data_IF_489643793483
#
_entry.id   IF_489643793483
#
_cell.length_a   1.000
_cell.length_b   1.000
_cell.length_c   1.000
_cell.angle_alpha   90.00
_cell.angle_beta   90.00
_cell.angle_gamma   90.00
#
_symmetry.space_group_name_H-M   'P 1'
#
loop_
_entity.id
_entity.type
_entity.pdbx_description
1 polymer ?
#
# COMPACT_ATOMS: atom_id res chain seq x y z
N UNK A 1 3.76 22.31 13.31
CA UNK A 1 2.58 21.46 12.37
C UNK A 1 2.25 21.39 10.85
N UNK A 2 3.10 20.51 10.21
CA UNK A 2 2.87 19.81 8.73
C UNK A 2 1.52 19.21 8.60
N UNK A 3 0.42 20.09 8.82
CA UNK A 3 -0.78 19.52 8.32
C UNK A 3 -0.40 19.15 6.92
N UNK A 4 -0.41 17.77 6.50
CA UNK A 4 -1.12 17.43 4.85
C UNK A 4 -0.55 17.72 4.44
N UNK A 5 0.99 18.17 4.00
CA UNK A 5 1.85 17.90 2.69
C UNK A 5 1.65 16.45 2.28
N UNK A 6 0.51 16.55 1.30
CA UNK A 6 0.93 15.52 0.39
C UNK A 6 0.38 14.39 0.69
N UNK A 7 -0.85 13.52 0.87
CA UNK A 7 -1.65 12.71 1.26
C UNK A 7 -1.01 11.16 0.64
N UNK A 8 -0.70 11.40 -0.60
CA UNK A 8 -0.29 10.06 -1.27
C UNK A 8 0.46 11.08 -2.54
N UNK A 9 1.38 10.20 -2.60
CA UNK A 9 2.97 10.15 -3.71
C UNK A 9 2.21 9.59 -5.29
N UNK A 10 2.53 10.57 -5.81
CA UNK A 10 2.21 10.68 -7.48
C UNK A 10 3.46 9.97 -8.01
N UNK A 11 3.25 8.58 -8.68
CA UNK A 11 4.26 7.45 -9.43
C UNK A 11 3.73 7.11 -10.72
N UNK A 12 2.68 8.01 -11.53
CA UNK A 12 2.69 7.58 -12.71
C UNK A 12 3.88 7.72 -13.53
N UNK A 13 5.00 8.47 -13.22
CA UNK A 13 6.05 8.46 -14.24
C UNK A 13 7.06 7.36 -13.56
N UNK A 14 6.79 6.35 -12.96
CA UNK A 14 7.89 5.39 -12.48
C UNK A 14 7.74 4.44 -13.52
N UNK A 15 8.52 4.07 -13.75
CA UNK A 15 8.67 2.89 -14.77
C UNK A 15 9.24 1.39 -14.40
N UNK A 16 9.57 1.08 -13.59
CA UNK A 16 10.19 0.02 -12.69
C UNK A 16 10.24 -0.54 -11.44
N UNK A 17 10.03 -1.60 -10.82
CA UNK A 17 9.72 -1.72 -9.27
C UNK A 17 10.78 -0.76 -8.78
N UNK A 18 12.83 -0.79 -9.20
CA UNK A 18 13.64 -0.29 -8.74
C UNK A 18 13.11 1.41 -8.08
N UNK A 19 12.91 2.07 -9.51
CA UNK A 19 12.57 3.50 -9.28
C UNK A 19 10.98 3.86 -9.20
N UNK A 20 10.35 2.40 -8.83
CA UNK A 20 8.95 2.93 -7.30
C UNK A 20 9.87 2.69 -5.80
N UNK A 21 10.40 2.21 -5.93
CA UNK A 21 10.91 2.10 -4.81
C UNK A 21 11.81 2.91 -4.36
N UNK A 22 12.75 3.68 -5.01
CA UNK A 22 13.49 4.70 -4.90
C UNK A 22 12.85 5.94 -4.73
N UNK A 23 11.66 6.12 -5.11
CA UNK A 23 10.68 7.31 -4.64
C UNK A 23 9.98 7.07 -3.69
N UNK A 24 9.52 5.98 -3.47
CA UNK A 24 8.67 5.88 -2.19
C UNK A 24 9.22 6.01 -0.65
N UNK A 25 10.71 5.37 -1.09
CA UNK A 25 11.46 5.52 0.43
C UNK A 25 12.46 6.86 0.35
N UNK A 26 12.39 7.50 -0.03
CA UNK A 26 12.99 9.25 -0.61
C UNK A 26 11.52 9.68 -0.03
N UNK A 27 10.35 9.89 -0.67
CA UNK A 27 9.06 10.33 0.30
C UNK A 27 9.04 10.07 1.71
N UNK A 28 9.31 8.61 2.12
CA UNK A 28 9.25 8.26 3.34
C UNK A 28 10.42 8.78 4.09
N UNK A 29 11.54 8.94 3.78
CA UNK A 29 12.94 9.68 4.55
C UNK A 29 12.11 11.29 4.64
N UNK A 30 11.99 11.96 4.08
CA UNK A 30 11.32 13.57 3.74
C UNK A 30 10.04 13.46 4.50
N UNK A 31 9.45 12.18 5.27
CA UNK A 31 8.37 12.23 6.24
C UNK A 31 8.25 11.80 6.96
N UNK A 32 9.21 11.42 8.12
CA UNK A 32 9.76 10.46 9.07
C UNK A 32 8.69 10.58 10.08
N UNK A 33 7.54 11.53 10.14
CA UNK A 33 6.52 11.51 11.06
C UNK A 33 5.08 11.35 10.62
N UNK A 34 5.09 10.70 9.44
CA UNK A 34 3.89 10.13 8.80
C UNK A 34 3.49 8.61 9.67
N UNK A 35 2.35 8.42 9.83
CA UNK A 35 2.31 6.86 10.25
C UNK A 35 2.22 5.99 9.64
N UNK A 36 1.65 6.20 8.60
CA UNK A 36 1.93 4.86 6.90
C UNK A 36 2.30 5.99 5.77
N UNK A 37 2.45 5.53 4.61
CA UNK A 37 3.18 5.98 3.18
C UNK A 37 1.42 5.42 2.17
N UNK A 38 1.59 6.24 1.55
CA UNK A 38 0.53 6.04 0.47
C UNK A 38 1.08 6.45 -1.07
N UNK A 39 1.09 5.84 -2.11
CA UNK A 39 1.33 6.28 -3.57
C UNK A 39 0.15 5.81 -4.81
N UNK A 40 0.05 6.27 -5.22
CA UNK A 40 -0.95 5.84 -6.60
C UNK A 40 0.02 6.10 -7.75
N UNK A 41 -0.38 5.05 -8.72
CA UNK A 41 0.55 4.88 -10.34
C UNK A 41 1.41 3.76 -10.41
N UNK A 42 0.98 3.01 -9.85
CA UNK A 42 2.34 1.51 -10.13
C UNK A 42 1.34 0.94 -11.08
N UNK A 43 1.95 0.52 -12.15
CA UNK A 43 1.55 -0.59 -13.03
C UNK A 43 2.28 -1.71 -13.15
N UNK A 44 1.47 -2.52 -13.61
CA UNK A 44 1.33 -3.95 -13.09
C UNK A 44 2.38 -4.44 -14.02
N UNK A 45 2.86 -4.33 -15.12
CA UNK A 45 4.51 -4.06 -15.68
C UNK A 45 5.33 -4.11 -14.86
N UNK A 46 5.60 -3.31 -13.95
CA UNK A 46 6.38 -2.67 -13.25
C UNK A 46 6.82 -4.31 -12.29
N UNK A 47 5.94 -4.89 -12.00
CA UNK A 47 5.86 -6.34 -11.14
C UNK A 47 6.09 -7.42 -12.04
N UNK A 48 5.82 -7.25 -13.23
CA UNK A 48 5.55 -8.64 -14.51
C UNK A 48 7.33 -9.32 -14.04
N UNK A 49 6.17 -10.52 -13.49
CA UNK A 49 7.52 -11.73 -13.42
C UNK A 49 8.20 -11.88 -11.33
N UNK A 50 7.10 -10.91 -10.65
CA UNK A 50 7.17 -11.17 -9.56
C UNK A 50 5.96 -11.83 -9.15
N UNK A 51 5.48 -12.51 -8.21
CA UNK A 51 4.55 -12.25 -7.17
C UNK A 51 4.31 -11.11 -6.36
N UNK A 52 3.43 -10.37 -6.46
CA UNK A 52 3.11 -9.12 -5.37
C UNK A 52 2.23 -9.82 -4.53
N UNK A 53 3.13 -9.55 -3.27
CA UNK A 53 3.09 -10.28 -2.13
C UNK A 53 3.76 -8.96 -1.26
N UNK A 54 3.25 -9.45 0.16
CA UNK A 54 3.76 -8.17 1.40
C UNK A 54 5.16 -8.32 1.58
N UNK A 55 5.53 -9.35 0.69
CA UNK A 55 7.41 -9.76 1.22
C UNK A 55 7.93 -8.85 -0.31
N UNK A 56 7.59 -8.57 -1.19
CA UNK A 56 8.09 -8.04 -2.33
C UNK A 56 7.54 -6.16 -1.62
N UNK A 57 6.43 -6.15 -0.86
CA UNK A 57 5.80 -4.33 -1.05
C UNK A 57 6.94 -4.42 0.58
N UNK A 58 7.41 -4.91 1.43
CA UNK A 58 8.13 -5.01 2.53
C UNK A 58 9.77 -4.83 1.92
N UNK A 59 10.33 -4.92 0.54
CA UNK A 59 11.62 -4.88 0.05
C UNK A 59 11.29 -3.34 0.05
N UNK A 60 9.88 -2.44 -0.36
CA UNK A 60 10.36 -1.29 -0.90
C UNK A 60 10.32 -0.31 0.53
N UNK A 61 9.13 -0.86 1.45
CA UNK A 61 9.15 0.16 2.44
C UNK A 61 8.95 -1.00 3.68
N UNK A 62 9.63 -0.98 5.19
CA UNK A 62 9.64 -2.34 6.17
C UNK A 62 9.56 -1.51 7.41
N UNK A 63 9.32 -0.14 7.39
CA UNK A 63 9.64 0.30 8.73
C UNK A 63 8.16 0.54 9.45
N UNK A 64 7.00 0.94 8.57
CA UNK A 64 5.56 1.48 8.63
C UNK A 64 4.44 1.14 7.49
N UNK A 65 3.33 0.91 8.10
CA UNK A 65 2.17 0.58 6.85
C UNK A 65 2.45 1.32 5.04
N UNK A 66 2.30 0.26 4.22
CA UNK A 66 2.63 1.19 2.89
C UNK A 66 1.39 0.68 2.41
N UNK A 67 0.88 2.08 1.77
CA UNK A 67 -0.60 1.72 0.86
C UNK A 67 -0.05 1.57 -1.04
N UNK A 68 -0.45 0.94 -1.73
CA UNK A 68 -0.04 1.42 -3.22
C UNK A 68 -1.09 1.33 -4.12
N UNK A 69 -1.67 2.20 -4.71
CA UNK A 69 -2.79 2.26 -5.16
C UNK A 69 -2.31 2.16 -7.24
N UNK A 70 -3.11 1.00 -7.62
CA UNK A 70 -2.80 0.97 -9.30
C UNK A 70 -3.08 2.09 -9.55
N UNK A 71 -2.51 2.18 -11.25
CA UNK A 71 -2.51 3.41 -12.14
C UNK A 71 -4.16 3.44 -12.27
N UNK A 72 -4.82 2.58 -13.09
CA UNK A 72 -5.80 2.72 -12.87
C UNK A 72 -7.18 2.53 -12.13
N UNK A 73 -6.57 2.80 -10.65
CA UNK A 73 -7.67 2.99 -9.69
C UNK A 73 -8.18 1.34 -9.02
N UNK A 74 -7.73 0.39 -9.88
CA UNK A 74 -8.74 -0.89 -9.30
C UNK A 74 -7.68 -1.97 -8.03
N UNK A 75 -7.03 -2.04 -8.11
CA UNK A 75 -5.70 -3.08 -7.53
C UNK A 75 -5.22 -1.90 -6.31
N UNK A 76 -5.06 -2.22 -5.17
CA UNK A 76 -4.10 -1.96 -3.94
C UNK A 76 -3.03 -3.27 -3.51
N UNK A 77 -2.07 -2.63 -3.44
CA UNK A 77 -0.93 -3.57 -3.21
C UNK A 77 -0.24 -2.97 -1.59
N UNK A 78 -0.26 -3.83 -0.85
CA UNK A 78 -0.01 -3.31 1.11
C UNK A 78 1.68 -4.25 1.35
N UNK A 79 2.29 -3.71 2.17
CA UNK A 79 3.04 -4.66 2.97
C UNK A 79 2.82 -5.05 4.05
N UNK A 80 3.57 -5.63 5.04
CA UNK A 80 2.77 -6.73 5.96
C UNK A 80 2.52 -5.81 6.69
N UNK A 81 3.33 -4.80 7.42
CA UNK A 81 2.69 -3.96 8.73
C UNK A 81 1.23 -3.60 8.13
N UNK A 82 1.09 -3.19 6.90
CA UNK A 82 -0.33 -2.82 6.71
C UNK A 82 -1.41 -3.51 6.50
N UNK A 83 -1.01 -4.67 5.99
CA UNK A 83 -1.95 -5.72 5.96
C UNK A 83 -2.65 -6.20 7.40
N UNK A 84 -1.68 -6.32 8.56
CA UNK A 84 -1.58 -6.41 9.48
C UNK A 84 -2.72 -5.82 10.27
N UNK A 85 -1.89 -4.16 10.34
CA UNK A 85 -3.00 -2.93 10.38
C UNK A 85 -4.49 -3.49 10.29
N UNK A 86 -4.55 -3.24 8.77
CA UNK A 86 -5.82 -3.74 8.52
C UNK A 86 -6.95 -4.75 9.31
N UNK A 87 -6.54 -6.01 9.03
CA UNK A 87 -7.22 -6.58 9.48
C UNK A 87 -7.15 -6.70 11.09
N UNK A 88 -5.99 -6.25 12.15
CA UNK A 88 -6.54 -5.94 13.42
C UNK A 88 -7.57 -4.85 13.16
N UNK A 89 -7.64 -3.72 12.75
CA UNK A 89 -8.59 -2.42 13.26
C UNK A 89 -9.75 -2.83 12.69
N UNK A 90 -9.94 -3.42 11.36
CA UNK A 90 -11.40 -3.51 10.83
C UNK A 90 -10.75 -4.56 9.57
N UNK A 91 -11.28 -5.99 10.12
CA UNK A 91 -11.64 -6.98 9.52
C UNK A 91 -12.66 -6.95 8.41
N UNK A 92 -14.33 -6.16 8.74
CA UNK A 92 -15.46 -6.22 7.44
C UNK A 92 -14.23 -5.08 6.51
N UNK A 93 -14.05 -3.83 7.22
CA UNK A 93 -13.97 -3.11 5.48
C UNK A 93 -12.32 -3.57 5.36
N UNK A 94 -11.91 -4.64 5.43
CA UNK A 94 -10.38 -5.13 5.01
C UNK A 94 -10.79 -6.20 3.91
N UNK A 95 -12.58 -7.13 4.25
CA UNK A 95 -12.55 -7.81 3.71
C UNK A 95 -13.23 -7.42 2.17
N UNK A 96 -14.01 -6.44 2.35
CA UNK A 96 -14.50 -5.25 1.02
C UNK A 96 -13.72 -5.63 -0.07
N UNK A 97 -12.49 -4.83 0.18
CA UNK A 97 -11.09 -4.76 -0.51
C UNK A 97 -11.02 -5.91 -1.21
N UNK A 98 -11.71 -6.81 -1.05
CA UNK A 98 -11.33 -8.42 -1.73
C UNK A 98 -10.26 -8.40 -1.75
N UNK A 99 -9.50 -9.12 -0.21
CA UNK A 99 -7.81 -9.55 -0.68
C UNK A 99 -7.57 -10.65 -1.58
N UNK A 100 -6.84 -11.16 -2.13
CA UNK A 100 -6.43 -11.99 -3.06
C UNK A 100 -5.30 -13.08 -1.60
N UNK A 101 -6.25 -14.67 -1.92
CA UNK A 101 -5.86 -15.22 -1.19
C UNK A 101 -4.80 -16.35 -1.82
N UNK A 102 -3.38 -16.59 -1.10
CA UNK A 102 -2.72 -17.45 -1.72
C UNK A 102 -3.35 -19.12 -1.38
N UNK A 103 -3.27 -19.85 -2.33
CA UNK A 103 -4.22 -21.10 -2.99
C UNK A 103 -3.94 -22.00 -1.66
N UNK A 104 -2.93 -22.26 -1.01
CA UNK A 104 -2.36 -23.31 -0.39
C UNK A 104 -2.47 -22.85 0.83
N UNK A 105 -2.35 -21.60 1.60
CA UNK A 105 -2.39 -21.24 2.86
C UNK A 105 -3.33 -20.55 3.36
N UNK A 106 -4.33 -19.91 2.17
CA UNK A 106 -5.52 -18.97 2.82
C UNK A 106 -5.34 -17.81 2.99
N UNK A 107 -4.09 -17.14 2.81
CA UNK A 107 -3.69 -16.05 4.17
C UNK A 107 -3.52 -15.16 2.77
N UNK A 108 -3.80 -13.62 3.51
CA UNK A 108 -4.31 -12.99 2.06
C UNK A 108 -2.49 -12.33 1.93
N UNK A 109 -1.90 -11.97 0.67
CA UNK A 109 -1.21 -11.75 -0.22
C UNK A 109 -0.58 -10.73 0.20
N UNK A 110 -1.79 -9.57 0.15
CA UNK A 110 -1.59 -8.33 0.55
C UNK A 110 -1.63 -7.75 -1.15
N UNK A 111 -2.54 -8.25 -2.03
CA UNK A 111 -3.11 -7.53 -3.56
C UNK A 111 -4.59 -7.77 -2.62
N UNK A 112 -5.32 -6.47 -3.03
CA UNK A 112 -6.61 -5.87 -3.02
C UNK A 112 -7.45 -5.88 -4.03
N UNK A 113 -8.34 -6.77 -4.58
CA UNK A 113 -8.83 -6.59 -6.05
C UNK A 113 -9.51 -4.94 -6.30
N UNK A 114 -10.37 -4.87 -4.92
CA UNK A 114 -11.44 -3.63 -5.00
C UNK A 114 -10.64 -2.37 -4.05
N UNK A 115 -9.67 -1.96 -4.75
CA UNK A 115 -8.56 -0.92 -3.18
C UNK A 115 -9.66 0.54 -3.78
N UNK A 116 -10.80 0.59 -4.88
CA UNK A 116 -11.52 1.79 -4.96
C UNK A 116 -12.14 1.72 -3.76
N UNK A 117 -12.74 0.85 -2.99
CA UNK A 117 -13.48 0.59 -1.83
C UNK A 117 -12.67 1.08 -0.66
N UNK A 118 -11.13 1.83 -0.70
CA UNK A 118 -10.42 1.63 0.48
C UNK A 118 -10.61 3.19 1.24
N UNK A 119 -10.61 3.07 2.50
CA UNK A 119 -10.92 4.24 3.22
C UNK A 119 -9.87 4.38 4.42
N UNK A 120 -8.80 5.67 3.93
CA UNK A 120 -7.85 5.23 5.70
C UNK A 120 -8.69 5.43 6.99
N UNK A 121 -9.81 5.92 6.69
CA UNK A 121 -10.53 6.19 8.50
C UNK A 121 -10.74 4.99 8.69
N UNK A 122 -10.86 4.40 8.28
CA UNK A 122 -11.43 2.70 8.72
C UNK A 122 -10.52 1.92 9.47
N UNK A 123 -8.79 2.72 9.29
CA UNK A 123 -7.69 2.18 10.03
C UNK A 123 -6.95 3.67 10.60
N UNK A 124 -7.11 4.30 10.56
CA UNK A 124 -6.49 5.53 11.26
C UNK A 124 -8.03 6.57 11.63
N UNK A 125 -7.60 6.78 13.04
CA UNK A 125 -8.29 8.07 13.58
C UNK A 125 -7.34 9.43 13.03
N UNK A 126 -7.91 10.06 12.90
CA UNK A 126 -7.25 11.29 12.76
C UNK A 126 -7.48 11.89 14.75
N UNK A 127 -6.71 12.78 15.14
CA UNK A 127 -6.50 12.66 16.51
C UNK A 127 -6.62 14.28 15.85
N UNK A 128 -8.26 14.77 16.72
CA UNK A 128 -8.38 16.44 16.96
C UNK A 128 -8.25 17.04 17.98
#
# INVERSE_FOLDING_TARGET
MSALQGIMLNAYHVTSLDELKSEIRKYANENPDDPFIMAIGWNYDHIRGYIPDTALADQILDDRPLFLWSYDGHSGWVNSKALKLMQEKNLEAFEELTPERDKKTGQPTGILLHFYAFNPFDYFQLET
#
